data_IF_443918396035
#
_entry.id   IF_443918396035
#
_cell.length_a   1.000
_cell.length_b   1.000
_cell.length_c   1.000
_cell.angle_alpha   90.00
_cell.angle_beta   90.00
_cell.angle_gamma   90.00
#
_symmetry.space_group_name_H-M   'P 1'
#
loop_
_entity.id
_entity.type
_entity.pdbx_description
1 polymer ?
#
# COMPACT_ATOMS: atom_id res chain seq x y z
N UNK A 1 34.73 80.66 -27.48
CA UNK A 1 35.98 80.30 -27.30
C UNK A 1 36.31 79.44 -26.65
N UNK A 2 36.98 78.20 -26.74
CA UNK A 2 38.33 77.30 -25.91
C UNK A 2 37.02 76.68 -24.69
N UNK A 3 36.24 75.14 -24.63
CA UNK A 3 37.46 74.43 -24.65
C UNK A 3 37.50 73.77 -23.26
N UNK A 4 36.73 72.84 -23.02
CA UNK A 4 38.08 71.80 -21.88
C UNK A 4 37.31 70.23 -22.05
N UNK A 5 37.60 69.33 -22.35
CA UNK A 5 36.66 67.92 -22.56
C UNK A 5 37.85 67.59 -20.77
N UNK A 6 37.15 66.89 -20.07
CA UNK A 6 37.36 65.71 -18.92
C UNK A 6 36.37 64.25 -19.06
N UNK A 7 37.11 63.54 -19.77
CA UNK A 7 36.68 62.41 -20.11
C UNK A 7 36.77 61.84 -18.27
N UNK A 8 35.67 61.19 -18.21
CA UNK A 8 35.73 60.19 -17.00
C UNK A 8 35.42 58.74 -17.14
N UNK A 9 36.76 58.10 -17.04
CA UNK A 9 36.95 56.63 -17.21
C UNK A 9 35.88 55.79 -16.02
N UNK A 10 34.81 54.95 -16.90
CA UNK A 10 33.85 54.05 -16.08
C UNK A 10 34.27 53.20 -16.02
N UNK A 11 35.14 52.49 -15.13
CA UNK A 11 35.83 51.11 -15.05
C UNK A 11 34.35 50.31 -14.31
N UNK A 12 34.06 48.97 -15.21
CA UNK A 12 33.52 48.16 -15.12
C UNK A 12 34.43 47.13 -14.06
N UNK A 13 33.83 47.27 -13.01
CA UNK A 13 33.97 46.17 -12.25
C UNK A 13 33.16 44.95 -12.56
N UNK A 14 33.74 43.98 -13.69
CA UNK A 14 33.30 42.39 -14.07
C UNK A 14 33.53 42.25 -12.24
N UNK A 15 32.07 41.43 -11.46
CA UNK A 15 31.76 41.07 -10.60
C UNK A 15 31.28 39.83 -11.17
N UNK A 16 32.43 38.58 -10.87
CA UNK A 16 32.13 37.48 -11.29
C UNK A 16 31.61 36.80 -10.11
N UNK A 17 30.21 36.50 -10.97
CA UNK A 17 29.24 35.50 -9.71
C UNK A 17 30.08 33.83 -9.70
N UNK A 18 30.01 33.90 -8.24
CA UNK A 18 30.79 32.30 -7.84
C UNK A 18 29.89 31.43 -8.64
N UNK A 19 30.69 30.82 -9.59
CA UNK A 19 30.42 29.04 -10.08
C UNK A 19 29.69 28.52 -9.01
N UNK A 20 28.40 28.17 -9.08
CA UNK A 20 27.98 26.98 -8.37
C UNK A 20 28.59 25.95 -8.51
N UNK A 21 29.47 25.34 -7.66
CA UNK A 21 30.24 23.93 -7.76
C UNK A 21 28.94 23.07 -7.51
N UNK A 22 29.01 22.18 -9.18
CA UNK A 22 28.01 20.74 -9.39
C UNK A 22 28.26 19.84 -8.12
N UNK A 23 28.07 20.35 -7.34
CA UNK A 23 28.19 18.40 -6.49
C UNK A 23 27.87 17.11 -6.91
N UNK A 24 29.24 16.77 -7.79
CA UNK A 24 28.84 15.72 -8.48
C UNK A 24 28.38 14.75 -6.98
N UNK A 25 27.24 14.00 -7.28
CA UNK A 25 26.31 13.17 -6.95
C UNK A 25 27.71 12.17 -7.06
N UNK A 26 28.54 11.66 -5.82
CA UNK A 26 29.18 10.37 -5.57
C UNK A 26 28.82 9.29 -6.15
N UNK A 27 29.12 8.91 -7.03
CA UNK A 27 28.86 7.38 -7.77
C UNK A 27 28.60 6.62 -6.67
N UNK A 28 27.56 6.32 -6.28
CA UNK A 28 26.97 4.86 -5.25
C UNK A 28 26.88 3.60 -5.96
N UNK A 29 27.60 3.86 -7.70
CA UNK A 29 27.46 2.62 -8.21
C UNK A 29 28.12 1.13 -7.79
N UNK A 30 29.08 2.14 -6.77
CA UNK A 30 29.98 0.61 -6.08
C UNK A 30 28.72 0.45 -5.18
N UNK A 31 28.26 0.66 -4.19
CA UNK A 31 27.22 -0.37 -3.56
C UNK A 31 26.13 -0.58 -3.96
N UNK A 32 25.40 -0.31 -5.77
CA UNK A 32 24.48 -1.16 -6.29
C UNK A 32 24.63 -2.31 -6.35
N UNK A 33 25.69 -3.29 -6.61
CA UNK A 33 26.08 -4.89 -6.96
C UNK A 33 25.63 -5.43 -5.01
N UNK A 34 25.92 -4.51 -3.98
CA UNK A 34 25.46 -5.22 -2.90
C UNK A 34 23.94 -5.28 -3.20
N UNK A 35 23.34 -5.56 -3.82
CA UNK A 35 21.73 -6.50 -3.19
C UNK A 35 22.29 -6.54 -1.60
N UNK A 36 20.94 -6.15 -0.07
CA UNK A 36 21.31 -6.40 0.93
C UNK A 36 21.09 -8.43 0.48
N UNK A 37 21.84 -9.03 1.19
CA UNK A 37 21.92 -10.26 1.12
C UNK A 37 21.17 -10.60 2.01
N UNK A 38 19.52 -10.51 1.93
CA UNK A 38 18.46 -11.21 2.75
C UNK A 38 17.30 -10.88 1.52
N UNK A 39 17.20 -10.08 0.61
CA UNK A 39 16.16 -10.04 -0.46
C UNK A 39 15.51 -11.78 -0.81
N UNK A 40 14.97 -12.59 0.41
CA UNK A 40 14.50 -13.63 0.06
C UNK A 40 13.74 -13.61 -1.77
N UNK A 41 14.26 -14.45 -2.74
CA UNK A 41 13.86 -14.81 -4.09
C UNK A 41 14.46 -14.19 -5.16
N UNK A 42 14.52 -12.83 -5.33
CA UNK A 42 15.21 -12.35 -6.35
C UNK A 42 16.51 -11.44 -6.59
N UNK A 43 17.03 -12.44 -7.06
CA UNK A 43 18.36 -12.12 -8.16
C UNK A 43 18.12 -10.94 -9.03
N UNK A 44 19.51 -10.69 -9.44
CA UNK A 44 19.53 -9.50 -10.68
C UNK A 44 19.48 -10.18 -12.00
N UNK A 45 19.61 -11.32 -11.83
CA UNK A 45 18.90 -12.19 -12.84
C UNK A 45 17.51 -11.69 -13.67
N UNK A 46 16.77 -12.20 -12.05
CA UNK A 46 15.31 -12.68 -12.13
C UNK A 46 14.75 -11.22 -12.16
N UNK A 47 15.68 -9.95 -12.02
CA UNK A 47 14.85 -8.70 -12.14
C UNK A 47 14.94 -7.98 -13.34
N UNK A 48 16.34 -8.69 -14.65
CA UNK A 48 16.32 -8.61 -16.03
C UNK A 48 15.02 -9.26 -16.74
N UNK A 49 14.74 -10.10 -16.26
CA UNK A 49 13.90 -11.03 -16.97
C UNK A 49 12.56 -10.48 -16.61
N UNK A 50 12.44 -9.98 -15.45
CA UNK A 50 11.14 -9.40 -15.04
C UNK A 50 10.96 -7.97 -16.02
N UNK A 51 12.43 -7.41 -16.20
CA UNK A 51 12.02 -5.93 -16.61
C UNK A 51 11.86 -6.21 -18.43
N UNK A 52 12.61 -6.97 -18.72
CA UNK A 52 12.16 -7.65 -20.09
C UNK A 52 10.71 -7.79 -20.33
N UNK A 53 9.92 -7.79 -19.43
CA UNK A 53 8.27 -8.66 -19.50
C UNK A 53 7.19 -7.46 -18.90
N UNK A 54 7.81 -6.38 -19.08
CA UNK A 54 6.64 -4.90 -18.69
C UNK A 54 6.30 -4.46 -19.85
N UNK A 55 5.16 -4.89 -20.01
CA UNK A 55 3.66 -4.49 -20.74
C UNK A 55 3.44 -3.01 -20.85
N UNK A 56 3.72 -2.31 -21.98
CA UNK A 56 3.66 -1.01 -22.58
C UNK A 56 1.74 -1.25 -22.73
N UNK A 57 1.00 -0.25 -22.10
CA UNK A 57 -0.55 -0.59 -22.47
C UNK A 57 -0.56 0.60 -22.87
N UNK A 58 0.18 1.79 -23.92
CA UNK A 58 -0.05 2.38 -24.49
C UNK A 58 -0.48 3.78 -23.93
N UNK A 59 -0.81 3.72 -22.77
CA UNK A 59 -0.83 4.68 -21.68
C UNK A 59 0.67 5.51 -21.11
N UNK A 60 1.21 6.96 -21.84
CA UNK A 60 2.10 7.53 -21.04
C UNK A 60 1.83 7.68 -19.57
N UNK A 61 3.41 8.46 -19.17
CA UNK A 61 3.13 8.34 -17.84
C UNK A 61 2.00 9.85 -17.35
N UNK A 62 1.37 9.42 -16.13
CA UNK A 62 0.38 10.58 -15.19
C UNK A 62 -0.47 10.81 -16.65
N UNK A 63 -0.82 9.91 -17.13
CA UNK A 63 -1.86 9.52 -17.77
C UNK A 63 -3.53 9.49 -17.38
N UNK A 64 -2.89 8.66 -16.03
CA UNK A 64 -3.65 8.58 -15.04
C UNK A 64 -3.09 9.37 -13.81
N UNK A 65 -3.35 10.31 -13.24
CA UNK A 65 -3.23 11.60 -12.44
C UNK A 65 -3.12 11.00 -11.22
N UNK A 66 -1.66 10.73 -10.18
CA UNK A 66 -1.90 10.88 -9.21
C UNK A 66 -2.36 12.13 -8.16
N UNK A 67 -2.77 11.77 -7.18
CA UNK A 67 -3.13 12.38 -6.22
C UNK A 67 -2.05 13.39 -4.96
N UNK A 68 -1.74 14.24 -4.78
CA UNK A 68 -1.18 14.55 -3.83
C UNK A 68 -1.98 15.59 -2.65
N UNK A 69 -1.21 15.82 -1.67
CA UNK A 69 -1.45 15.96 -0.33
C UNK A 69 -3.42 16.44 -0.80
N UNK A 70 -3.96 15.52 -0.50
CA UNK A 70 -5.65 15.65 -0.89
C UNK A 70 -6.24 15.79 -0.24
N UNK A 71 -7.60 17.09 0.02
CA UNK A 71 -8.14 16.98 0.75
C UNK A 71 -9.46 16.18 1.77
N UNK A 72 -9.84 16.07 2.64
CA UNK A 72 -9.98 14.93 3.54
C UNK A 72 -11.40 15.48 3.88
N UNK A 73 -12.07 14.67 4.42
CA UNK A 73 -13.56 14.82 4.94
C UNK A 73 -13.81 14.31 6.41
N UNK A 74 -14.83 14.57 7.24
CA UNK A 74 -15.14 13.77 8.53
C UNK A 74 -15.65 12.54 8.13
N UNK A 75 -16.29 12.03 8.51
CA UNK A 75 -16.95 10.59 8.39
C UNK A 75 -18.34 10.68 7.90
N UNK A 76 -19.05 12.05 8.68
CA UNK A 76 -20.42 12.38 8.51
C UNK A 76 -20.45 12.71 7.53
N UNK A 77 -19.40 13.70 6.81
CA UNK A 77 -19.64 14.56 5.42
C UNK A 77 -19.07 13.69 4.34
N UNK A 78 -18.42 12.92 4.73
CA UNK A 78 -18.13 11.58 3.52
C UNK A 78 -19.14 10.61 3.30
N UNK A 79 -20.46 9.86 4.41
CA UNK A 79 -20.85 9.34 4.41
C UNK A 79 -22.34 9.89 3.45
N UNK A 80 -21.92 11.36 3.41
CA UNK A 80 -23.41 11.82 2.43
C UNK A 80 -22.94 10.99 1.04
N UNK A 81 -22.24 10.90 0.97
CA UNK A 81 -21.62 10.39 -0.84
C UNK A 81 -21.01 8.66 -1.03
N UNK A 82 -21.04 8.61 0.03
CA UNK A 82 -20.33 6.64 0.19
C UNK A 82 -21.64 5.93 0.16
N UNK A 83 -21.61 4.57 -0.33
CA UNK A 83 -22.74 3.63 -0.29
C UNK A 83 -21.92 2.63 0.95
N UNK A 84 -22.88 1.88 1.56
CA UNK A 84 -22.39 0.98 2.88
C UNK A 84 -21.76 -0.09 2.32
N UNK A 85 -21.62 -0.48 1.07
CA UNK A 85 -20.98 -1.46 0.65
C UNK A 85 -19.42 -1.30 -0.45
N UNK A 86 -19.20 0.09 -0.12
CA UNK A 86 -18.03 0.69 -0.88
C UNK A 86 -16.71 -0.08 0.21
N UNK A 87 -15.92 -0.24 -0.89
CA UNK A 87 -14.42 -0.82 -0.25
C UNK A 87 -14.03 0.20 -0.18
N UNK A 88 -13.49 0.11 1.03
CA UNK A 88 -12.19 1.30 1.71
C UNK A 88 -11.05 0.94 1.83
N UNK A 89 -10.15 1.25 1.81
CA UNK A 89 -8.69 0.55 2.40
C UNK A 89 -8.47 2.20 3.61
N UNK A 90 -7.75 1.37 4.85
CA UNK A 90 -7.43 2.00 5.89
C UNK A 90 -5.99 2.15 6.38
N UNK A 91 -5.34 3.31 6.97
CA UNK A 91 -4.17 3.25 7.29
C UNK A 91 -3.99 3.40 8.69
N UNK A 92 -3.73 2.97 9.37
CA UNK A 92 -3.35 3.26 10.79
C UNK A 92 -2.18 4.00 11.45
N UNK A 93 -2.46 4.66 11.91
CA UNK A 93 -1.11 5.52 12.84
C UNK A 93 -0.76 5.05 14.09
N UNK A 94 0.54 5.42 14.44
CA UNK A 94 0.47 5.17 15.52
C UNK A 94 0.05 5.81 16.99
N UNK A 95 -0.22 6.87 16.74
CA UNK A 95 -1.39 8.11 17.95
C UNK A 95 -3.01 7.46 17.00
N UNK A 96 -3.05 6.39 17.02
CA UNK A 96 -5.01 5.63 16.65
C UNK A 96 -5.31 6.66 15.42
N UNK A 97 -4.64 7.66 14.71
CA UNK A 97 -5.13 8.30 13.57
C UNK A 97 -6.03 7.53 12.43
N UNK A 98 -6.97 7.41 11.65
CA UNK A 98 -6.89 6.67 10.57
C UNK A 98 -7.10 7.40 9.69
N UNK A 99 -6.57 7.13 8.44
CA UNK A 99 -6.72 7.93 7.05
C UNK A 99 -7.80 6.60 6.41
N UNK A 100 -8.70 6.68 5.74
CA UNK A 100 -9.56 6.15 4.85
C UNK A 100 -9.45 6.50 3.17
N UNK A 101 -9.29 5.69 2.66
CA UNK A 101 -9.30 6.02 1.05
C UNK A 101 -10.30 5.35 0.36
N UNK A 102 -10.78 5.44 -0.21
CA UNK A 102 -12.66 5.19 -0.67
C UNK A 102 -11.65 4.55 -1.94
N UNK A 103 -11.92 3.09 -2.51
CA UNK A 103 -11.58 2.33 -3.50
C UNK A 103 -11.83 3.26 -5.00
N UNK A 104 -13.02 3.53 -5.02
CA UNK A 104 -14.23 4.36 -5.84
C UNK A 104 -13.17 5.62 -6.54
N UNK A 105 -12.69 6.22 -5.66
CA UNK A 105 -11.05 7.37 -5.84
C UNK A 105 -10.12 6.85 -6.25
N UNK A 106 -9.69 5.60 -5.73
CA UNK A 106 -8.07 5.22 -6.34
C UNK A 106 -8.14 4.69 -7.28
N UNK A 107 -9.33 4.02 -7.60
CA UNK A 107 -9.78 3.54 -9.14
C UNK A 107 -9.62 4.13 -10.44
N UNK A 108 -9.35 5.78 -10.15
CA UNK A 108 -9.05 6.81 -11.17
C UNK A 108 -7.74 7.06 -10.82
N UNK A 109 -7.23 7.07 -9.68
CA UNK A 109 -6.16 7.83 -9.50
C UNK A 109 -4.69 6.86 -9.53
N UNK A 110 -4.76 5.71 -8.92
CA UNK A 110 -4.09 4.55 -8.70
C UNK A 110 -2.67 4.79 -7.44
N UNK A 111 -2.36 6.22 -7.19
CA UNK A 111 -1.26 6.84 -6.30
C UNK A 111 -1.87 7.66 -5.97
N UNK A 112 -2.16 7.86 -4.86
CA UNK A 112 -2.34 8.98 -3.72
C UNK A 112 -1.11 9.64 -2.51
N UNK A 113 -0.05 10.24 -3.30
CA UNK A 113 1.35 10.74 -2.25
C UNK A 113 0.41 11.55 -1.14
N UNK A 114 0.73 11.18 -0.29
CA UNK A 114 0.39 11.94 1.17
C UNK A 114 1.04 12.09 2.47
N UNK A 115 0.70 12.60 3.49
CA UNK A 115 1.87 13.01 4.52
C UNK A 115 1.37 12.65 5.60
N UNK A 116 1.77 12.20 6.54
CA UNK A 116 1.31 11.98 7.94
C UNK A 116 1.35 13.20 8.82
N UNK A 117 0.47 14.27 8.89
CA UNK A 117 0.72 15.09 9.96
C UNK A 117 1.18 15.20 11.13
N UNK A 118 1.95 15.93 11.58
CA UNK A 118 2.99 15.81 12.64
C UNK A 118 2.03 15.57 14.06
N UNK A 119 2.60 14.98 15.11
CA UNK A 119 1.44 15.55 16.18
C UNK A 119 0.95 16.40 16.83
N UNK A 120 0.47 17.60 16.40
CA UNK A 120 0.42 18.64 16.49
C UNK A 120 -1.24 18.88 15.27
N UNK A 121 -1.28 18.16 14.78
CA UNK A 121 -2.05 17.84 13.27
C UNK A 121 -1.99 18.94 12.14
N UNK A 122 -1.01 19.92 12.43
CA UNK A 122 -0.69 21.35 11.46
C UNK A 122 0.92 20.29 10.33
N UNK A 123 0.15 20.41 8.94
CA UNK A 123 1.18 20.37 7.93
C UNK A 123 1.80 21.84 7.67
N UNK A 124 3.10 22.08 7.40
CA UNK A 124 3.96 22.94 7.11
C UNK A 124 3.24 22.98 5.54
N UNK A 125 3.61 24.67 5.52
CA UNK A 125 3.06 25.13 4.21
C UNK A 125 3.74 24.65 3.11
N UNK A 126 3.39 23.83 1.98
CA UNK A 126 4.72 23.70 0.79
C UNK A 126 5.75 25.13 0.58
N UNK A 127 6.75 24.77 0.67
CA UNK A 127 8.01 25.86 0.26
C UNK A 127 8.09 25.74 -1.50
N UNK A 128 7.35 26.83 -2.13
CA UNK A 128 7.63 26.71 -3.71
C UNK A 128 9.09 25.93 -4.03
N UNK A 129 8.82 24.25 -4.71
CA UNK A 129 10.36 24.08 -5.37
C UNK A 129 10.96 23.13 -4.04
N UNK A 130 10.34 22.88 -2.86
CA UNK A 130 10.97 22.43 -2.07
C UNK A 130 9.83 21.11 -1.33
N UNK A 131 10.17 19.82 -1.41
CA UNK A 131 8.94 19.29 -0.52
C UNK A 131 9.46 19.28 1.02
N UNK A 132 9.36 19.64 1.77
CA UNK A 132 9.96 20.42 3.10
C UNK A 132 8.56 19.52 3.34
N UNK A 133 8.73 18.00 3.60
CA UNK A 133 8.04 17.55 5.33
C UNK A 133 8.56 17.48 6.35
N UNK A 134 7.66 17.92 7.07
CA UNK A 134 7.06 18.42 8.47
C UNK A 134 6.15 17.20 8.65
N UNK A 135 6.58 15.64 8.87
CA UNK A 135 5.67 14.50 8.65
C UNK A 135 6.31 13.47 7.92
N UNK A 136 5.74 12.17 8.06
CA UNK A 136 6.62 11.22 7.50
C UNK A 136 5.69 11.36 6.10
N UNK A 137 6.11 11.11 4.60
CA UNK A 137 5.11 11.48 3.52
C UNK A 137 5.78 9.57 3.07
N UNK A 138 3.94 9.36 2.81
CA UNK A 138 4.04 7.69 2.14
C UNK A 138 3.12 8.18 1.19
N UNK A 139 3.17 6.82 -0.01
CA UNK A 139 1.77 7.10 -0.72
C UNK A 139 1.40 5.59 -0.62
N UNK A 140 -0.19 5.72 -1.06
CA UNK A 140 -1.22 4.38 -1.20
C UNK A 140 -1.28 4.24 -2.54
N UNK A 141 -1.37 2.95 -3.01
CA UNK A 141 -1.41 2.54 -4.58
C UNK A 141 -2.65 1.74 -4.54
N UNK A 142 -3.23 1.52 -5.46
CA UNK A 142 -4.18 0.97 -5.99
C UNK A 142 -3.75 0.78 -7.31
N UNK A 143 -3.67 -0.84 -7.40
CA UNK A 143 -3.89 -1.45 -8.94
C UNK A 143 -4.96 -2.25 -9.43
N UNK A 144 -6.20 -1.58 -10.67
CA UNK A 144 -7.51 -2.18 -10.28
C UNK A 144 -7.13 -3.03 -11.05
N UNK A 145 -6.18 -3.78 -12.30
CA UNK A 145 -6.30 -4.53 -12.60
C UNK A 145 -6.37 -5.87 -11.67
N UNK A 146 -5.06 -5.65 -10.97
CA UNK A 146 -4.86 -6.67 -9.98
C UNK A 146 -5.49 -6.84 -8.73
N UNK A 147 -6.44 -6.02 -8.36
CA UNK A 147 -7.14 -5.33 -7.39
C UNK A 147 -5.77 -5.50 -6.05
N UNK A 148 -4.64 -4.91 -6.39
CA UNK A 148 -3.86 -4.70 -5.23
C UNK A 148 -3.73 -3.57 -4.42
N UNK A 149 -3.38 -3.56 -3.16
CA UNK A 149 -3.21 -2.19 -2.93
C UNK A 149 -2.49 -2.23 -1.56
N UNK A 150 -1.47 -1.06 -1.72
CA UNK A 150 -0.54 -1.47 -1.07
C UNK A 150 0.16 -0.40 -0.68
N UNK A 151 1.05 0.28 0.80
CA UNK A 151 1.06 1.57 0.59
C UNK A 151 2.79 1.24 1.43
N UNK A 152 3.52 2.90 0.75
CA UNK A 152 5.02 2.70 0.98
C UNK A 152 5.51 4.19 1.84
N UNK A 153 6.24 3.73 2.62
CA UNK A 153 6.74 5.36 2.88
C UNK A 153 7.56 5.78 1.59
N UNK A 154 7.48 7.32 1.49
CA UNK A 154 7.63 7.74 -0.09
C UNK A 154 9.29 7.99 0.07
N UNK A 155 10.07 7.20 -0.08
CA UNK A 155 11.76 6.98 -0.23
C UNK A 155 12.07 5.99 -1.33
N UNK A 156 12.85 7.00 -1.92
CA UNK A 156 13.45 6.43 -3.29
C UNK A 156 15.09 6.35 -2.55
N UNK A 157 15.11 5.18 -2.35
CA UNK A 157 16.17 4.61 -1.55
C UNK A 157 16.33 5.58 -0.28
N UNK A 158 17.60 6.47 -0.03
CA UNK A 158 17.31 7.61 1.18
C UNK A 158 17.16 8.78 1.20
N UNK A 159 16.12 8.76 -0.11
CA UNK A 159 15.93 10.33 -0.58
C UNK A 159 14.27 10.34 -0.51
N UNK A 160 13.77 11.29 -0.18
CA UNK A 160 12.40 11.56 -0.10
C UNK A 160 11.98 11.74 -1.53
N UNK A 161 10.90 10.80 -2.21
CA UNK A 161 10.03 11.13 -3.54
C UNK A 161 8.59 10.59 -3.38
N UNK A 162 8.28 11.07 -4.50
CA UNK A 162 6.60 10.94 -4.51
C UNK A 162 6.83 9.95 -5.82
N UNK A 163 5.70 9.22 -5.79
CA UNK A 163 5.49 8.35 -6.86
C UNK A 163 4.05 8.51 -8.10
N UNK A 164 4.41 8.51 -9.24
CA UNK A 164 3.53 8.67 -10.23
C UNK A 164 3.24 7.25 -10.44
N UNK A 165 2.23 7.21 -11.93
CA UNK A 165 1.85 6.21 -12.44
C UNK A 165 2.32 6.01 -13.97
N UNK A 166 2.81 4.87 -14.40
CA UNK A 166 3.30 5.05 -15.96
C UNK A 166 2.56 4.50 -16.76
N UNK A 167 1.48 3.64 -16.52
CA UNK A 167 0.29 3.04 -17.77
C UNK A 167 1.46 1.69 -17.88
N UNK A 168 2.24 1.41 -17.53
CA UNK A 168 2.55 -0.04 -17.65
C UNK A 168 2.56 -1.28 -16.77
N UNK A 169 2.27 -2.43 -17.23
CA UNK A 169 2.19 -3.67 -16.72
C UNK A 169 3.23 -5.07 -16.20
N UNK A 170 3.01 -5.57 -15.05
CA UNK A 170 3.80 -6.30 -15.01
C UNK A 170 2.85 -7.59 -14.73
N UNK A 171 2.90 -8.43 -15.61
CA UNK A 171 2.24 -9.55 -15.09
C UNK A 171 0.74 -8.71 -14.68
N UNK A 172 0.20 -7.97 -14.89
CA UNK A 172 -1.25 -7.25 -15.37
C UNK A 172 -1.07 -6.26 -13.47
N UNK A 173 -0.05 -6.38 -12.89
CA UNK A 173 0.25 -5.27 -12.06
C UNK A 173 0.68 -3.89 -12.43
N UNK A 174 0.12 -3.03 -12.12
CA UNK A 174 1.33 -1.43 -12.23
C UNK A 174 2.44 -1.61 -11.93
N UNK A 175 2.62 -0.87 -12.60
CA UNK A 175 4.18 -0.29 -12.42
C UNK A 175 4.01 0.83 -12.59
N UNK A 176 4.72 1.84 -11.07
CA UNK A 176 4.73 2.69 -10.36
C UNK A 176 6.53 3.52 -11.07
N UNK A 177 6.28 4.67 -10.84
CA UNK A 177 7.83 5.69 -11.30
C UNK A 177 7.86 6.42 -9.98
N UNK A 178 9.41 6.70 -9.36
CA UNK A 178 9.49 7.78 -8.46
C UNK A 178 10.04 8.71 -9.39
N UNK A 179 9.40 9.96 -8.74
CA UNK A 179 10.17 11.70 -9.79
C UNK A 179 11.50 12.47 -9.43
N UNK A 180 12.32 11.15 -8.56
CA UNK A 180 13.18 11.66 -8.11
C UNK A 180 14.27 11.47 -9.55
N UNK A 181 14.09 10.00 -9.71
CA UNK A 181 15.25 9.53 -10.21
C UNK A 181 14.52 8.95 -11.52
N UNK A 182 13.05 8.55 -11.57
CA UNK A 182 12.59 7.75 -12.60
C UNK A 182 12.35 6.44 -12.65
N UNK A 183 13.35 5.38 -11.86
CA UNK A 183 13.28 4.32 -11.77
C UNK A 183 11.93 3.75 -11.19
N UNK A 184 11.49 2.41 -12.52
CA UNK A 184 10.13 1.98 -12.60
C UNK A 184 10.03 0.69 -10.94
N UNK A 185 9.23 0.84 -10.44
CA UNK A 185 8.81 0.36 -9.31
C UNK A 185 7.41 -0.83 -9.74
N UNK A 186 7.58 -2.27 -9.37
CA UNK A 186 6.67 -2.79 -9.28
C UNK A 186 5.82 -2.57 -8.56
N UNK A 187 3.98 -2.60 -8.32
CA UNK A 187 3.65 -1.85 -7.19
C UNK A 187 3.07 -3.41 -6.27
N UNK A 188 3.14 -4.03 -6.48
CA UNK A 188 2.84 -5.38 -5.67
C UNK A 188 4.16 -5.60 -4.78
N UNK A 189 5.31 -6.17 -5.90
CA UNK A 189 6.65 -6.10 -5.03
C UNK A 189 7.29 -5.46 -3.77
N UNK A 190 6.79 -3.88 -4.46
CA UNK A 190 7.76 -3.15 -4.33
C UNK A 190 9.31 -2.65 -4.29
N UNK A 191 9.17 -3.48 -5.43
CA UNK A 191 10.86 -3.46 -5.87
C UNK A 191 11.26 -2.61 -7.05
N UNK A 192 12.04 -1.72 -6.98
CA UNK A 192 12.98 -1.58 -8.47
C UNK A 192 13.59 -2.49 -9.72
N UNK A 193 12.58 -2.39 -10.04
CA UNK A 193 12.79 -3.17 -11.78
C UNK A 193 13.59 -2.85 -12.24
N UNK A 194 13.68 -1.35 -12.92
CA UNK A 194 14.65 -0.69 -14.12
C UNK A 194 14.93 0.92 -13.29
N UNK A 195 15.91 1.19 -13.48
CA UNK A 195 16.77 2.57 -13.00
C UNK A 195 17.53 2.61 -12.39
N UNK A 196 17.93 3.84 -12.00
CA UNK A 196 19.30 3.81 -10.91
C UNK A 196 18.72 3.19 -9.24
N UNK A 197 17.36 3.01 -9.08
CA UNK A 197 17.50 2.12 -7.47
C UNK A 197 17.50 0.59 -7.87
N UNK A 198 17.36 0.27 -9.18
CA UNK A 198 17.23 -1.57 -9.06
C UNK A 198 17.79 -2.39 -8.16
N UNK A 199 16.80 -3.10 -7.95
CA UNK A 199 16.87 -4.16 -6.41
C UNK A 199 17.09 -3.39 -4.97
N UNK A 200 16.46 -2.14 -5.40
CA UNK A 200 16.20 -1.20 -4.32
C UNK A 200 14.54 -2.10 -3.99
N UNK A 201 13.89 -1.80 -2.89
CA UNK A 201 12.98 -1.95 -1.88
C UNK A 201 12.24 -1.26 -1.21
N UNK A 202 11.00 -0.85 -1.49
CA UNK A 202 10.23 -0.02 -0.58
C UNK A 202 9.80 -0.69 1.12
N UNK A 203 9.74 0.66 1.56
CA UNK A 203 9.15 -0.04 2.97
C UNK A 203 7.68 0.01 3.09
N UNK A 204 7.17 -1.37 3.28
CA UNK A 204 5.50 -1.10 3.20
C UNK A 204 5.14 -0.78 4.50
N UNK A 205 4.22 -0.14 4.51
CA UNK A 205 3.04 -0.17 5.67
C UNK A 205 1.55 -0.62 5.68
N UNK A 206 1.20 -1.07 6.54
CA UNK A 206 0.02 -2.03 6.41
C UNK A 206 -1.13 -1.07 6.10
N UNK A 207 -2.03 -1.79 5.38
CA UNK A 207 -3.25 -1.21 4.42
C UNK A 207 -4.12 -2.71 5.22
N UNK A 208 -5.31 -1.85 5.90
CA UNK A 208 -6.29 -3.10 5.53
C UNK A 208 -7.93 -2.16 5.32
N UNK A 209 -8.32 -3.57 4.08
CA UNK A 209 -9.16 -3.60 2.83
C UNK A 209 -10.72 -3.58 4.04
N UNK A 210 -11.62 -2.48 4.00
CA UNK A 210 -12.76 -3.18 4.67
C UNK A 210 -14.26 -2.21 4.26
N UNK A 211 -15.46 -2.81 5.00
CA UNK A 211 -16.71 -1.89 3.66
C UNK A 211 -17.05 -0.69 4.79
N UNK A 212 -17.50 0.51 3.86
CA UNK A 212 -17.75 1.36 4.14
C UNK A 212 -18.56 1.69 5.80
N UNK A 213 -19.84 0.26 5.58
CA UNK A 213 -20.86 0.83 6.93
C UNK A 213 -20.34 -0.01 7.85
N UNK A 214 -19.21 -0.81 7.94
CA UNK A 214 -19.20 -0.76 9.55
C UNK A 214 -17.61 0.20 9.85
N UNK A 215 -16.71 0.45 8.77
CA UNK A 215 -16.05 1.64 9.35
C UNK A 215 -16.73 3.21 9.84
N UNK A 216 -17.78 3.37 9.01
CA UNK A 216 -18.58 4.51 10.21
C UNK A 216 -19.04 4.21 10.99
N UNK A 217 -19.77 2.70 11.24
CA UNK A 217 -20.13 2.43 12.82
C UNK A 217 -19.27 2.52 13.90
N UNK A 218 -17.75 1.86 13.69
CA UNK A 218 -16.76 2.07 14.42
C UNK A 218 -16.25 2.89 14.89
N UNK A 219 -16.01 3.71 13.83
CA UNK A 219 -15.05 5.19 13.76
C UNK A 219 -15.74 6.37 14.11
N UNK A 220 -17.10 6.55 13.64
CA UNK A 220 -17.88 7.56 13.38
C UNK A 220 -18.76 7.83 14.81
N UNK A 221 -18.59 6.92 15.75
CA UNK A 221 -19.53 7.39 16.76
C UNK A 221 -18.65 8.76 18.00
N UNK A 222 -19.92 9.79 18.16
CA UNK A 222 -19.23 10.86 19.00
C UNK A 222 -18.56 10.01 20.39
N UNK A 223 -19.27 9.32 20.87
CA UNK A 223 -18.09 8.99 21.99
C UNK A 223 -17.39 8.34 21.57
N UNK A 224 -16.92 7.68 20.39
CA UNK A 224 -15.36 6.98 19.52
C UNK A 224 -14.10 7.31 20.15
N UNK A 225 -13.24 6.59 20.74
CA UNK A 225 -11.74 7.12 21.44
C UNK A 225 -10.99 7.51 19.79
N UNK A 226 -11.98 7.32 19.03
CA UNK A 226 -11.50 8.02 17.43
C UNK A 226 -11.78 9.07 16.67
N UNK A 227 -12.79 9.74 17.54
CA UNK A 227 -13.50 10.91 17.34
C UNK A 227 -12.82 12.30 17.00
N UNK A 228 -12.87 12.68 15.68
CA UNK A 228 -12.01 13.52 14.93
C UNK A 228 -10.18 12.87 14.46
N UNK A 229 -10.07 12.04 14.70
CA UNK A 229 -8.99 11.05 14.40
C UNK A 229 -9.25 10.50 13.03
N UNK A 230 -10.48 10.35 12.73
CA UNK A 230 -10.46 9.75 11.42
C UNK A 230 -10.74 10.82 10.40
N UNK A 231 -9.87 10.34 9.16
CA UNK A 231 -10.33 11.11 7.64
C UNK A 231 -10.40 10.62 6.75
N UNK A 232 -11.30 10.88 5.55
CA UNK A 232 -11.46 10.30 4.50
C UNK A 232 -11.41 11.04 3.41
N UNK A 233 -10.51 10.47 2.62
CA UNK A 233 -10.50 10.72 1.50
C UNK A 233 -11.67 11.78 0.79
N UNK A 234 -11.40 12.69 0.23
CA UNK A 234 -12.46 13.65 -0.48
C UNK A 234 -12.63 13.27 -2.13
N UNK A 235 -13.50 13.05 -2.75
CA UNK A 235 -13.67 13.38 -3.89
C UNK A 235 -13.82 14.38 -4.91
N UNK A 236 -13.63 15.63 -4.09
CA UNK A 236 -13.24 16.70 -4.24
C UNK A 236 -11.36 16.64 -4.63
N UNK A 237 -10.95 16.23 -6.38
CA UNK A 237 -9.59 15.99 -6.02
C UNK A 237 -9.16 16.65 -7.09
N UNK A 238 -10.03 18.21 -7.79
CA UNK A 238 -9.56 18.68 -8.56
C UNK A 238 -9.67 18.34 -10.03
N UNK A 239 -9.52 17.06 -10.25
CA UNK A 239 -9.85 16.24 -11.70
C UNK A 239 -11.41 16.06 -11.66
N UNK A 240 -11.74 15.82 -13.00
CA UNK A 240 -12.90 15.62 -13.74
C UNK A 240 -13.00 14.34 -13.77
N UNK A 241 -13.65 13.35 -12.47
CA UNK A 241 -13.93 12.23 -12.83
C UNK A 241 -15.35 11.85 -12.32
N UNK A 242 -15.45 10.42 -13.21
CA UNK A 242 -16.84 9.76 -12.28
C UNK A 242 -16.89 9.26 -11.38
N UNK A 243 -16.58 9.78 -9.63
CA UNK A 243 -16.33 8.69 -8.97
C UNK A 243 -17.28 7.43 -8.40
N UNK A 244 -18.64 8.09 -8.73
CA UNK A 244 -19.47 7.08 -8.59
C UNK A 244 -20.01 5.82 -9.13
N UNK A 245 -18.75 5.93 -10.19
CA UNK A 245 -18.49 4.70 -11.43
C UNK A 245 -17.42 4.14 -11.43
N UNK A 246 -16.67 2.89 -11.11
CA UNK A 246 -15.64 2.35 -11.39
C UNK A 246 -15.31 1.80 -13.47
N UNK A 247 -14.59 2.44 -13.76
CA UNK A 247 -14.03 2.17 -15.24
C UNK A 247 -13.91 0.78 -15.32
N UNK A 248 -13.54 0.00 -14.43
CA UNK A 248 -13.56 -1.30 -14.71
C UNK A 248 -14.54 -2.50 -14.36
N UNK A 249 -16.15 -1.42 -13.80
CA UNK A 249 -16.70 -2.37 -13.82
C UNK A 249 -17.32 -2.57 -12.00
N UNK A 250 -18.51 -2.82 -11.41
CA UNK A 250 -18.48 -3.45 -10.07
C UNK A 250 -17.76 -5.05 -9.71
N UNK A 251 -17.29 -5.69 -8.59
CA UNK A 251 -17.23 -6.69 -8.00
C UNK A 251 -18.17 -7.91 -8.24
N UNK A 252 -19.48 -6.91 -8.22
CA UNK A 252 -20.92 -7.61 -7.98
C UNK A 252 -21.56 -7.57 -9.41
N UNK A 253 -21.39 -7.02 -10.30
CA UNK A 253 -22.08 -7.02 -11.42
C UNK A 253 -21.69 -7.66 -12.67
N UNK A 254 -22.47 -8.92 -13.40
CA UNK A 254 -22.55 -9.67 -14.47
C UNK A 254 -21.53 -8.60 -15.33
N UNK A 255 -20.64 -9.30 -16.48
CA UNK A 255 -20.13 -8.44 -17.63
C UNK A 255 -19.48 -7.85 -17.08
N UNK A 256 -18.68 -7.34 -15.73
CA UNK A 256 -17.15 -6.66 -16.08
C UNK A 256 -16.24 -7.38 -15.60
N UNK A 257 -15.27 -6.66 -15.66
CA UNK A 257 -13.84 -6.91 -15.86
C UNK A 257 -13.51 -7.65 -14.65
N UNK A 258 -14.12 -7.97 -13.10
CA UNK A 258 -13.97 -8.24 -12.06
C UNK A 258 -15.08 -9.43 -12.00
N UNK A 259 -16.12 -9.83 -12.81
CA UNK A 259 -16.62 -10.95 -12.82
C UNK A 259 -16.48 -12.48 -13.62
N UNK A 260 -15.43 -12.23 -14.40
CA UNK A 260 -14.73 -13.38 -15.40
C UNK A 260 -13.12 -13.69 -15.08
N UNK A 261 -13.09 -14.33 -15.53
CA UNK A 261 -11.68 -15.54 -15.47
C UNK A 261 -10.69 -14.72 -16.86
N UNK A 262 -11.41 -13.93 -17.47
CA UNK A 262 -10.46 -13.28 -18.92
C UNK A 262 -9.33 -12.12 -18.51
N UNK A 263 -8.03 -12.64 -18.58
CA UNK A 263 -6.83 -11.21 -18.53
C UNK A 263 -6.94 -10.56 -19.93
N UNK A 264 -6.80 -9.77 -19.65
CA UNK A 264 -6.82 -8.56 -21.38
C UNK A 264 -4.72 -8.12 -21.29
N UNK A 265 -4.18 -9.02 -20.92
CA UNK A 265 -2.93 -8.87 -21.06
C UNK A 265 -2.09 -10.37 -20.80
N UNK A 266 -0.87 -10.14 -20.89
CA UNK A 266 0.13 -11.20 -20.78
C UNK A 266 0.65 -11.68 -19.20
N UNK A 267 0.35 -12.84 -19.22
CA UNK A 267 1.09 -13.43 -17.81
C UNK A 267 1.69 -14.52 -17.83
N UNK A 268 3.61 -14.48 -17.69
CA UNK A 268 4.16 -15.73 -17.91
C UNK A 268 4.08 -16.87 -17.51
N UNK A 269 3.31 -16.98 -16.31
CA UNK A 269 3.30 -18.32 -15.51
C UNK A 269 1.65 -18.18 -14.73
N UNK A 270 0.33 -18.63 -15.72
CA UNK A 270 -0.69 -18.22 -14.55
C UNK A 270 -0.71 -19.53 -13.96
N UNK A 271 -0.57 -19.37 -12.44
CA UNK A 271 -1.12 -20.43 -11.80
C UNK A 271 -2.61 -21.19 -11.08
N UNK A 272 -3.16 -21.43 -12.10
CA UNK A 272 -4.22 -22.01 -12.17
C UNK A 272 -5.03 -22.96 -10.76
N UNK A 273 -4.08 -23.22 -9.79
CA UNK A 273 -4.76 -23.43 -8.54
C UNK A 273 -5.77 -23.25 -7.74
N UNK A 274 -6.04 -22.01 -8.25
CA UNK A 274 -7.40 -21.00 -7.73
C UNK A 274 -7.68 -20.40 -9.17
N UNK A 275 -9.20 -19.66 -9.04
CA UNK A 275 -9.28 -19.25 -10.41
C UNK A 275 -8.83 -17.81 -10.15
N UNK A 276 -8.24 -16.87 -11.37
CA UNK A 276 -7.04 -15.93 -11.65
C UNK A 276 -7.48 -14.70 -10.50
N UNK A 277 -8.94 -14.53 -11.06
CA UNK A 277 -9.53 -13.27 -9.79
C UNK A 277 -9.99 -13.22 -8.20
N UNK A 278 -9.60 -14.60 -8.35
CA UNK A 278 -9.55 -14.83 -6.87
C UNK A 278 -9.25 -13.73 -5.39
N UNK A 279 -10.25 -13.06 -4.70
CA UNK A 279 -9.55 -12.47 -3.97
C UNK A 279 -8.79 -13.08 -2.72
N UNK A 280 -7.65 -12.82 -2.34
CA UNK A 280 -6.59 -13.62 -1.45
C UNK A 280 -5.82 -12.37 -0.40
N UNK A 281 -5.07 -12.44 0.88
CA UNK A 281 -4.51 -11.77 1.37
C UNK A 281 -2.86 -12.38 1.06
N UNK A 282 -2.42 -11.77 0.23
CA UNK A 282 -0.80 -11.99 0.36
C UNK A 282 0.04 -11.86 1.27
N UNK A 283 0.94 -13.07 1.95
CA UNK A 283 1.66 -12.98 3.54
C UNK A 283 2.87 -13.32 2.56
N UNK A 284 4.11 -12.65 3.53
CA UNK A 284 5.60 -12.70 3.26
C UNK A 284 6.08 -13.10 4.94
N UNK A 285 6.60 -14.16 5.02
CA UNK A 285 7.19 -14.40 6.38
C UNK A 285 7.98 -15.75 6.49
N UNK A 286 9.52 -15.31 6.83
CA UNK A 286 10.15 -16.57 7.20
C UNK A 286 11.01 -17.03 5.76
N UNK A 287 10.78 -16.36 4.34
CA UNK A 287 11.14 -16.17 3.26
C UNK A 287 10.12 -17.24 2.70
N UNK A 288 9.16 -17.38 3.28
CA UNK A 288 7.94 -18.26 2.48
C UNK A 288 6.60 -16.89 2.19
N UNK A 289 6.11 -17.88 1.12
CA UNK A 289 4.83 -17.00 0.35
C UNK A 289 3.55 -17.44 0.99
N UNK A 290 2.46 -16.86 1.40
CA UNK A 290 1.39 -17.55 1.20
C UNK A 290 0.21 -16.74 0.75
N UNK A 291 -0.74 -17.31 0.62
CA UNK A 291 -2.20 -16.77 -0.07
C UNK A 291 -2.98 -17.38 0.78
N UNK A 292 -3.86 -16.17 1.73
CA UNK A 292 -4.98 -16.81 2.60
C UNK A 292 -6.12 -16.51 1.96
N UNK A 293 -7.02 -17.40 1.45
CA UNK A 293 -8.29 -17.04 0.39
C UNK A 293 -9.29 -16.63 1.40
N UNK A 294 -9.75 -15.02 1.09
CA UNK A 294 -10.43 -14.30 2.25
C UNK A 294 -11.83 -14.63 2.56
N UNK A 295 -12.21 -15.50 1.22
CA UNK A 295 -13.85 -15.64 1.57
C UNK A 295 -14.21 -16.97 2.71
N UNK A 296 -13.00 -17.92 2.12
CA UNK A 296 -12.92 -19.15 3.33
C UNK A 296 -12.97 -18.30 4.71
N UNK A 297 -12.14 -17.73 4.84
CA UNK A 297 -11.62 -17.08 6.32
C UNK A 297 -13.28 -16.24 6.98
N UNK A 298 -13.73 -16.04 5.70
CA UNK A 298 -15.47 -14.73 6.36
C UNK A 298 -16.10 -15.96 6.92
N UNK A 299 -16.05 -17.23 6.33
CA UNK A 299 -16.94 -18.33 6.19
C UNK A 299 -16.32 -18.80 7.91
N UNK A 300 -15.33 -19.28 7.85
CA UNK A 300 -14.98 -20.01 9.23
C UNK A 300 -14.56 -19.15 10.48
N UNK A 301 -14.74 -17.58 9.71
CA UNK A 301 -13.85 -17.01 11.05
C UNK A 301 -12.79 -16.81 11.43
N UNK A 302 -12.50 -17.63 11.57
CA UNK A 302 -10.89 -18.04 12.14
C UNK A 302 -10.29 -19.74 11.57
N UNK A 303 -9.23 -19.00 11.11
CA UNK A 303 -8.28 -19.89 10.24
C UNK A 303 -6.88 -20.14 11.14
N UNK A 304 -6.08 -20.96 11.94
CA UNK A 304 -5.39 -21.43 12.22
C UNK A 304 -4.44 -22.12 11.01
N UNK A 305 -3.53 -21.55 11.02
CA UNK A 305 -2.33 -22.35 9.86
C UNK A 305 -0.90 -22.17 10.38
N UNK A 306 0.14 -22.30 9.60
CA UNK A 306 1.76 -22.54 9.45
C UNK A 306 2.09 -22.10 7.97
N UNK A 307 3.05 -20.91 8.30
CA UNK A 307 3.92 -20.91 7.11
C UNK A 307 4.83 -20.62 7.39
N UNK A 308 5.97 -21.33 6.82
CA UNK A 308 7.26 -21.57 6.94
C UNK A 308 7.23 -22.62 8.40
N UNK A 309 8.14 -21.96 9.25
CA UNK A 309 7.94 -22.38 10.50
C UNK A 309 6.98 -20.85 11.54
N UNK A 310 6.53 -20.32 10.84
CA UNK A 310 5.80 -19.31 11.51
C UNK A 310 3.89 -20.01 11.89
N UNK A 311 3.91 -20.15 12.99
CA UNK A 311 2.43 -20.26 13.16
C UNK A 311 1.25 -18.86 13.08
N UNK A 312 0.54 -18.95 12.59
CA UNK A 312 -0.10 -17.88 12.32
C UNK A 312 -1.64 -18.39 11.96
N UNK A 313 -2.26 -16.97 12.66
CA UNK A 313 -4.08 -16.80 12.52
C UNK A 313 -4.27 -15.79 11.79
N UNK A 314 -5.44 -16.35 10.77
CA UNK A 314 -6.69 -15.15 10.27
C UNK A 314 -7.80 -14.86 10.44
N UNK A 315 -8.02 -14.28 10.96
CA UNK A 315 -9.26 -13.65 11.62
C UNK A 315 -10.29 -13.05 10.79
N UNK A 316 -11.38 -13.23 10.67
CA UNK A 316 -12.74 -12.67 9.81
C UNK A 316 -13.01 -11.36 11.04
N UNK A 317 -12.76 -10.02 11.14
CA UNK A 317 -13.58 -8.53 11.47
C UNK A 317 -14.80 -8.62 11.17
N UNK A 318 -16.27 -9.55 11.40
CA UNK A 318 -17.22 -8.98 10.74
C UNK A 318 -18.09 -7.96 10.64
N UNK A 319 -17.54 -7.09 11.68
CA UNK A 319 -18.11 -5.62 11.74
C UNK A 319 -17.84 -4.89 10.72
N UNK A 320 -16.67 -4.56 9.95
CA UNK A 320 -15.90 -3.71 9.15
C UNK A 320 -16.09 -4.91 8.14
N UNK A 321 -15.70 -6.12 8.03
CA UNK A 321 -15.79 -6.82 6.76
C UNK A 321 -14.04 -7.23 6.21
N UNK A 322 -13.32 -6.98 7.58
CA UNK A 322 -11.96 -7.19 7.22
C UNK A 322 -11.14 -8.33 7.44
N UNK A 323 -10.22 -8.93 6.78
CA UNK A 323 -9.42 -10.30 7.36
C UNK A 323 -7.92 -9.73 8.05
N UNK A 324 -7.76 -10.13 9.38
CA UNK A 324 -6.52 -9.56 9.17
C UNK A 324 -5.26 -11.03 9.67
N UNK A 325 -4.14 -10.79 9.74
CA UNK A 325 -3.14 -11.73 9.80
C UNK A 325 -2.58 -11.54 10.80
N UNK A 326 -2.07 -12.70 12.05
CA UNK A 326 -1.24 -12.50 13.15
C UNK A 326 -0.15 -13.57 13.30
N UNK A 327 0.92 -13.61 13.63
CA UNK A 327 1.75 -14.54 14.74
C UNK A 327 0.12 -14.87 16.24
N UNK A 328 0.60 -15.87 16.10
CA UNK A 328 0.08 -16.70 17.03
C UNK A 328 0.83 -17.00 18.58
N UNK A 329 1.79 -16.53 18.31
CA UNK A 329 2.78 -16.48 19.59
C UNK A 329 2.69 -15.28 20.23
N UNK A 330 2.60 -15.30 21.85
CA UNK A 330 2.72 -13.98 22.28
C UNK A 330 3.90 -13.34 22.58
N UNK A 331 4.69 -12.18 22.56
CA UNK A 331 5.35 -11.87 23.34
C UNK A 331 6.69 -12.53 24.44
N UNK A 332 7.45 -13.34 24.37
CA UNK A 332 8.17 -14.22 25.45
C UNK A 332 7.63 -15.05 25.45
N UNK A 333 6.33 -15.45 24.97
CA UNK A 333 6.08 -17.22 24.70
C UNK A 333 6.45 -17.82 23.32
N UNK A 334 7.40 -19.10 23.38
CA UNK A 334 7.29 -19.62 22.32
C UNK A 334 6.43 -20.70 21.63
N UNK A 335 5.56 -20.92 22.70
CA UNK A 335 4.08 -22.02 22.42
C UNK A 335 3.06 -20.82 21.85
N UNK A 336 2.93 -21.59 20.54
CA UNK A 336 1.43 -21.15 19.87
C UNK A 336 0.51 -21.03 20.38
N UNK A 337 -0.68 -20.17 20.43
CA UNK A 337 -1.84 -19.84 20.75
C UNK A 337 -2.66 -20.94 19.44
N UNK A 338 -4.02 -21.51 19.94
CA UNK A 338 -4.74 -21.79 19.11
C UNK A 338 -5.75 -21.41 19.26
N UNK A 339 -6.86 -20.64 18.01
CA UNK A 339 -8.05 -19.94 18.15
C UNK A 339 -9.10 -20.91 17.45
N UNK A 340 -10.44 -20.74 18.16
CA UNK A 340 -11.33 -21.04 17.90
C UNK A 340 -12.94 -19.96 18.45
N UNK A 341 -13.98 -20.44 18.02
CA UNK A 341 -14.87 -19.57 17.76
C UNK A 341 -15.75 -21.03 18.34
N UNK A 342 -15.94 -20.45 20.07
CA UNK A 342 -16.90 -21.03 20.80
C UNK A 342 -18.01 -20.15 21.62
N UNK A 343 -19.42 -20.69 21.33
CA UNK A 343 -20.51 -19.61 21.68
C UNK A 343 -20.61 -18.50 21.45
N UNK A 344 -20.05 -18.05 20.28
CA UNK A 344 -20.22 -17.17 19.48
C UNK A 344 -18.81 -16.27 19.75
N UNK A 345 -18.04 -16.63 20.37
CA UNK A 345 -16.61 -15.48 20.87
C UNK A 345 -15.77 -16.54 20.44
N UNK A 346 -14.41 -15.25 20.06
CA UNK A 346 -13.01 -15.55 19.65
C UNK A 346 -12.54 -15.88 20.90
N UNK A 347 -11.64 -17.44 20.72
CA UNK A 347 -11.22 -17.61 22.38
C UNK A 347 -9.92 -18.60 22.46
N UNK A 348 -8.74 -17.99 22.80
CA UNK A 348 -7.72 -19.54 22.57
C UNK A 348 -8.34 -20.63 23.29
N UNK A 349 -7.88 -21.97 22.56
CA UNK A 349 -7.83 -23.00 23.49
C UNK A 349 -7.23 -23.37 25.09
N UNK A 350 -5.70 -22.89 24.97
CA UNK A 350 -4.99 -22.86 25.97
C UNK A 350 -5.37 -22.16 27.40
N UNK A 351 -6.01 -21.13 27.20
CA UNK A 351 -6.41 -20.42 28.16
C UNK A 351 -7.92 -20.10 28.80
N UNK A 352 -8.62 -20.27 27.24
CA UNK A 352 -10.24 -19.60 26.99
C UNK A 352 -10.28 -18.46 27.40
N UNK A 353 -9.27 -17.37 27.20
CA UNK A 353 -8.97 -15.92 26.98
C UNK A 353 -9.93 -15.53 25.83
N UNK A 354 -11.07 -14.67 25.95
CA UNK A 354 -11.57 -14.10 24.81
C UNK A 354 -10.72 -12.80 23.78
N UNK A 355 -11.01 -13.41 23.04
CA UNK A 355 -10.09 -12.13 22.02
C UNK A 355 -10.90 -11.72 21.34
N UNK A 356 -10.50 -10.28 20.60
CA UNK A 356 -11.43 -9.65 19.41
C UNK A 356 -10.42 -9.42 18.20
N UNK A 357 -11.44 -9.88 16.95
CA UNK A 357 -10.86 -10.05 15.88
C UNK A 357 -9.14 -9.13 15.14
N UNK A 358 -9.17 -7.73 15.93
CA UNK A 358 -8.15 -6.88 16.22
C UNK A 358 -6.75 -7.52 16.63
N UNK A 359 -6.90 -8.97 17.63
CA UNK A 359 -5.57 -9.07 17.73
C UNK A 359 -5.56 -9.21 19.18
N UNK A 360 -6.28 -8.31 20.25
CA UNK A 360 -6.40 -7.55 21.43
C UNK A 360 -7.30 -8.98 22.19
N UNK A 361 -6.78 -9.41 23.05
CA UNK A 361 -7.47 -9.88 24.60
C UNK A 361 -8.25 -8.54 24.90
N UNK A 362 -9.84 -9.51 25.58
CA UNK A 362 -10.52 -8.63 26.52
C UNK A 362 -10.75 -9.06 27.58
N UNK A 363 -10.95 -10.55 27.73
CA UNK A 363 -11.10 -11.56 28.79
C UNK A 363 -10.39 -12.24 29.34
N UNK A 364 -10.22 -12.73 30.59
CA UNK A 364 -9.62 -14.33 30.94
C UNK A 364 -8.37 -13.91 31.13
N UNK A 365 -7.25 -14.83 30.91
CA UNK A 365 -5.68 -15.03 31.65
C UNK A 365 -4.99 -14.35 31.16
N UNK A 366 -5.04 -13.96 29.67
CA UNK A 366 -4.56 -13.53 28.67
C UNK A 366 -4.86 -11.95 28.36
N UNK A 367 -5.74 -11.20 29.37
CA UNK A 367 -6.60 -9.91 29.30
C UNK A 367 -5.37 -8.78 28.58
N UNK A 368 -5.56 -8.03 28.11
CA UNK A 368 -4.87 -6.61 27.68
C UNK A 368 -3.35 -7.58 26.49
N UNK A 369 -3.40 -8.34 26.41
CA UNK A 369 -2.27 -9.35 25.88
C UNK A 369 -2.63 -9.00 24.22
N UNK A 370 -1.79 -8.68 23.29
CA UNK A 370 -1.89 -8.66 22.05
C UNK A 370 -1.09 -9.11 20.76
N UNK A 371 -2.08 -9.94 20.19
CA UNK A 371 -0.82 -10.64 19.13
C UNK A 371 -0.48 -9.56 18.10
N UNK A 372 0.71 -10.24 17.46
CA UNK A 372 1.64 -9.36 16.30
C UNK A 372 0.96 -9.28 15.40
N UNK A 373 0.98 -8.56 14.60
CA UNK A 373 -0.01 -8.32 13.50
C UNK A 373 0.83 -8.49 12.36
N UNK A 374 0.43 -9.45 11.34
CA UNK A 374 1.19 -9.76 9.96
C UNK A 374 1.06 -8.32 9.08
N UNK A 375 1.90 -7.87 7.82
CA UNK A 375 1.45 -7.47 7.12
C UNK A 375 0.77 -8.51 5.91
N UNK A 376 -0.44 -7.79 5.46
CA UNK A 376 -0.66 -8.71 4.35
C UNK A 376 -1.37 -7.74 3.16
N UNK A 377 -1.15 -8.70 2.03
CA UNK A 377 -1.46 -7.33 1.11
C UNK A 377 -2.86 -8.24 0.31
N UNK A 378 -3.55 -6.93 0.27
CA UNK A 378 -4.94 -7.36 -0.76
C UNK A 378 -4.61 -7.54 -2.18
N UNK A 379 -4.78 -8.95 -2.89
CA UNK A 379 -4.00 -9.04 -4.47
C UNK A 379 -5.64 -10.28 -5.00
N UNK A 380 -5.56 -9.95 -6.33
CA UNK A 380 -5.90 -11.37 -6.88
C UNK A 380 -4.82 -12.13 -6.98
N UNK A 381 -5.50 -13.77 -7.31
CA UNK A 381 -4.20 -14.81 -7.29
C UNK A 381 -3.74 -15.00 -8.16
N UNK A 382 -3.91 -14.62 -9.40
CA UNK A 382 -3.20 -14.36 -10.35
C UNK A 382 -1.74 -13.03 -10.18
N UNK A 383 -2.20 -12.07 -10.26
CA UNK A 383 -1.09 -11.42 -9.72
C UNK A 383 0.00 -11.66 -8.68
N UNK A 384 -0.81 -11.84 -7.58
CA UNK A 384 0.08 -12.44 -6.46
C UNK A 384 1.40 -14.00 -6.85
N UNK A 385 0.37 -15.23 -7.20
CA UNK A 385 1.03 -16.15 -7.83
C UNK A 385 2.08 -15.99 -8.74
N UNK A 386 2.14 -15.01 -9.90
CA UNK A 386 2.82 -14.67 -10.88
C UNK A 386 4.36 -14.04 -10.20
N UNK A 387 4.04 -13.25 -9.17
CA UNK A 387 5.49 -12.58 -8.55
C UNK A 387 6.07 -12.88 -7.60
N UNK A 388 4.71 -13.96 -6.71
CA UNK A 388 5.50 -14.52 -5.29
C UNK A 388 5.63 -16.20 -5.62
N UNK A 389 6.23 -16.58 -6.22
CA UNK A 389 6.60 -17.80 -6.66
C UNK A 389 6.60 -19.42 -5.61
N UNK A 390 5.82 -20.13 -5.32
CA UNK A 390 6.04 -21.11 -4.88
C UNK A 390 5.19 -20.90 -3.58
N UNK A 391 4.32 -19.95 -3.72
CA UNK A 391 2.99 -19.76 -2.33
C UNK A 391 2.03 -20.69 -2.60
N UNK A 392 2.20 -20.66 -0.89
CA UNK A 392 1.12 -21.83 -0.55
C UNK A 392 0.12 -21.71 -0.29
N UNK A 393 -1.07 -22.02 -0.06
CA UNK A 393 -2.55 -21.49 -0.23
C UNK A 393 -3.20 -21.90 1.05
N UNK A 394 -4.10 -21.04 1.74
CA UNK A 394 -4.64 -21.29 3.04
C UNK A 394 -5.81 -20.47 2.79
N UNK A 395 -7.32 -21.61 3.09
CA UNK A 395 -7.17 -23.41 3.14
C UNK A 395 -6.55 -23.76 2.06
N UNK A 396 -6.25 -24.92 1.93
CA UNK A 396 -5.47 -25.68 0.92
C UNK A 396 -6.90 -25.67 -0.43
N UNK A 397 -6.74 -25.55 -1.28
CA UNK A 397 -8.05 -26.02 -2.16
C UNK A 397 -9.07 -26.85 -2.40
N UNK A 398 -9.90 -27.27 -2.57
CA UNK A 398 -11.34 -28.10 -1.90
C UNK A 398 -11.62 -28.65 -0.47
N UNK A 399 -10.47 -27.74 0.35
CA UNK A 399 -10.78 -27.61 1.82
C UNK A 399 -11.88 -27.12 2.54
#
# INVERSE_FOLDING_TARGET
MRRFLSALCLAFACLAAPAMAATSVSDDSQDADKLPSEMPGYSMGMLRELADRVQRTGLGMDMIPALYRPHYLSISDADLSMENEDIVFLVTYPDNRVRVYPRRVLVWHEVVNDVLPDADGLLPPPLPGVPEAAGEEYCITYAPLSGSVVAFRSKAGKYPSSFGVTGYLLNGNSMLYDRVSRSLWNQLLGICIEGPFKGKRLERIPVLSARWKGVKERYGGLDSQFNGKVEVLSRSTGFKRSYGKDPYGSYHSPGTYYDNNHLPFTIDSLDTRLPPKKRILGIEVDSAFGAVQKDAVRQVRVLNFTLGITPLVALHDEEIDAVRVFDRRLQGQEQPLSFVIFEDKLIDEQTRSEWLPTGKSTYGKLREKELSPLLAIDSMWFAWASLYRNTRIFPPPGQ
#
